data_IF_534771659597
#
_entry.id   IF_534771659597
#
_cell.length_a   1.000
_cell.length_b   1.000
_cell.length_c   1.000
_cell.angle_alpha   90.00
_cell.angle_beta   90.00
_cell.angle_gamma   90.00
#
_symmetry.space_group_name_H-M   'P 1'
#
loop_
_entity.id
_entity.type
_entity.pdbx_description
1 polymer ?
#
# COMPACT_ATOMS: atom_id res chain seq x y z
N UNK A 1 0.43 -21.62 14.28
CA UNK A 1 1.24 -20.54 13.66
C UNK A 1 0.04 -19.57 14.56
N UNK A 2 0.93 -18.56 14.54
CA UNK A 2 0.73 -17.46 15.31
C UNK A 2 -0.13 -16.08 14.68
N UNK A 3 0.70 -16.00 13.74
CA UNK A 3 0.05 -14.70 12.80
C UNK A 3 0.26 -15.38 11.36
N UNK A 4 -1.17 -14.84 10.58
CA UNK A 4 -0.87 -15.54 8.86
C UNK A 4 -1.17 -13.72 8.50
N UNK A 5 0.06 -13.64 7.58
CA UNK A 5 -0.12 -11.88 7.02
C UNK A 5 -0.01 -12.44 5.39
N UNK A 6 -1.05 -11.29 4.41
CA UNK A 6 -0.47 -11.60 3.44
C UNK A 6 -1.69 -10.05 2.60
N UNK A 7 -0.97 -9.82 1.47
CA UNK A 7 -1.05 -8.43 0.67
C UNK A 7 -1.92 -9.25 -0.66
N UNK A 8 -3.41 -10.01 -0.15
CA UNK A 8 -3.88 -10.82 -1.52
C UNK A 8 -3.79 -9.51 -2.67
N UNK A 9 -3.57 -9.99 -3.84
CA UNK A 9 -3.58 -9.43 -5.06
C UNK A 9 -5.24 -8.93 -5.14
N UNK A 10 -5.26 -7.51 -5.53
CA UNK A 10 -6.83 -6.56 -5.35
C UNK A 10 -6.43 -5.93 -7.08
N UNK A 11 -6.17 -6.37 -7.91
CA UNK A 11 -5.59 -5.20 -9.32
C UNK A 11 -6.93 -4.38 -9.82
N UNK A 12 -8.10 -4.99 -9.55
CA UNK A 12 -9.52 -4.80 -9.88
C UNK A 12 -9.50 -3.31 -9.34
N UNK A 13 -9.51 -2.62 -8.15
CA UNK A 13 -10.14 -1.91 -7.33
C UNK A 13 -8.69 -0.53 -7.17
N UNK A 14 -7.80 -1.21 -7.41
CA UNK A 14 -6.71 0.49 -7.69
C UNK A 14 -7.35 1.09 -9.06
N UNK A 15 -7.23 2.58 -8.01
CA UNK A 15 -7.49 3.48 -9.36
C UNK A 15 -7.08 4.09 -9.91
N UNK A 16 -5.81 3.57 -10.41
CA UNK A 16 -5.07 3.43 -11.53
C UNK A 16 -5.06 2.19 -12.35
N UNK A 17 -6.44 1.31 -12.53
CA UNK A 17 -6.23 0.10 -13.54
C UNK A 17 -7.62 0.66 -13.53
N UNK A 18 -8.00 -1.00 -14.74
CA UNK A 18 -9.12 -1.03 -16.18
C UNK A 18 -10.61 -1.14 -14.77
N UNK A 19 -10.57 -1.21 -13.61
CA UNK A 19 -11.98 -1.52 -12.76
C UNK A 19 -12.32 -2.68 -13.12
N UNK A 20 -13.85 -2.88 -12.95
CA UNK A 20 -15.08 -3.79 -13.29
C UNK A 20 -14.70 -4.95 -14.57
N UNK A 21 -13.98 -3.99 -15.58
CA UNK A 21 -13.25 -4.68 -16.95
C UNK A 21 -12.60 -5.62 -16.97
N UNK A 22 -12.09 -5.96 -15.73
CA UNK A 22 -11.12 -6.90 -15.31
C UNK A 22 -11.06 -8.13 -14.48
N UNK A 23 -12.80 -8.35 -14.13
CA UNK A 23 -13.55 -9.16 -13.31
C UNK A 23 -13.29 -10.14 -13.95
N UNK A 24 -12.86 -11.21 -13.48
CA UNK A 24 -12.78 -12.71 -13.84
C UNK A 24 -11.88 -12.95 -14.97
N UNK A 25 -11.18 -12.02 -15.16
CA UNK A 25 -10.16 -12.36 -16.33
C UNK A 25 -8.59 -13.04 -15.49
N UNK A 26 -8.12 -14.35 -16.39
CA UNK A 26 -6.98 -14.91 -15.62
C UNK A 26 -6.09 -13.69 -16.15
N UNK A 27 -5.03 -13.39 -15.12
CA UNK A 27 -3.95 -12.37 -15.59
C UNK A 27 -2.59 -13.86 -15.35
N UNK A 28 -1.45 -13.14 -16.06
CA UNK A 28 -0.28 -14.33 -15.76
C UNK A 28 0.84 -12.73 -15.32
N UNK A 29 1.06 -13.50 -14.10
CA UNK A 29 2.40 -11.85 -13.11
C UNK A 29 3.06 -11.78 -13.98
N UNK A 30 3.95 -11.09 -14.34
CA UNK A 30 5.25 -10.25 -14.44
C UNK A 30 6.63 -11.59 -14.39
N UNK A 31 6.32 -11.86 -13.20
CA UNK A 31 7.32 -13.21 -11.98
C UNK A 31 7.11 -14.46 -12.69
N UNK A 32 6.39 -14.50 -13.77
CA UNK A 32 6.27 -15.64 -14.63
C UNK A 32 5.17 -16.85 -13.78
N UNK A 33 4.43 -16.66 -13.03
CA UNK A 33 3.81 -17.17 -12.04
C UNK A 33 2.25 -17.90 -13.62
N UNK A 34 1.81 -19.26 -12.85
CA UNK A 34 0.42 -19.44 -13.69
C UNK A 34 -0.50 -18.35 -13.80
N UNK A 35 -1.36 -18.24 -15.03
CA UNK A 35 -2.35 -17.80 -15.12
C UNK A 35 -3.35 -17.77 -14.01
N UNK A 36 -3.89 -16.59 -13.47
CA UNK A 36 -5.25 -16.99 -12.29
C UNK A 36 -5.92 -15.51 -12.02
N UNK A 37 -7.24 -15.89 -12.20
CA UNK A 37 -7.94 -15.09 -11.31
C UNK A 37 -7.49 -13.64 -10.20
N UNK A 38 -7.40 -12.74 -10.26
CA UNK A 38 -6.97 -12.19 -9.00
C UNK A 38 -7.58 -11.82 -8.32
N UNK A 39 -9.26 -11.44 -8.61
CA UNK A 39 -9.82 -10.95 -7.95
C UNK A 39 -10.30 -11.72 -6.57
N UNK A 40 -10.14 -13.32 -7.10
CA UNK A 40 -10.64 -14.90 -5.59
C UNK A 40 -9.64 -15.04 -4.98
N UNK A 41 -8.03 -14.28 -5.10
CA UNK A 41 -7.21 -14.50 -4.24
C UNK A 41 -7.79 -13.89 -2.31
N UNK A 42 -8.18 -12.79 -2.33
CA UNK A 42 -8.48 -12.71 -0.97
C UNK A 42 -9.31 -13.76 -0.20
N UNK A 43 -10.41 -14.09 -1.50
CA UNK A 43 -11.20 -15.32 -0.54
C UNK A 43 -10.45 -16.56 -0.24
N UNK A 44 -9.58 -17.46 -1.65
CA UNK A 44 -8.08 -17.89 -1.02
C UNK A 44 -7.87 -17.75 0.07
N UNK A 45 -7.01 -16.84 0.21
CA UNK A 45 -6.59 -16.66 1.61
C UNK A 45 -7.22 -16.50 3.20
N UNK A 46 -8.45 -15.74 3.13
CA UNK A 46 -9.48 -16.65 4.13
C UNK A 46 -9.79 -18.10 4.08
N UNK A 47 -9.73 -18.62 3.41
CA UNK A 47 -9.96 -19.87 3.23
C UNK A 47 -8.63 -20.87 3.38
N UNK A 48 -7.76 -20.52 3.20
CA UNK A 48 -6.23 -21.25 3.56
C UNK A 48 -6.40 -20.37 4.96
N UNK A 49 -7.10 -19.08 6.11
CA UNK A 49 -7.05 -18.87 7.02
C UNK A 49 -7.60 -19.67 7.48
N UNK A 50 -8.69 -20.27 7.56
CA UNK A 50 -10.00 -21.40 7.82
C UNK A 50 -9.62 -22.40 8.57
N UNK A 51 -8.46 -22.90 6.85
CA UNK A 51 -7.89 -24.28 7.28
C UNK A 51 -6.95 -24.49 8.34
N UNK A 52 -6.17 -23.50 8.52
CA UNK A 52 -5.14 -23.51 9.53
C UNK A 52 -5.05 -22.96 10.42
N UNK A 53 -6.20 -22.05 10.81
CA UNK A 53 -6.32 -21.73 12.28
C UNK A 53 -5.40 -20.91 13.20
N UNK A 54 -4.65 -20.10 12.33
CA UNK A 54 -4.08 -18.80 12.98
C UNK A 54 -4.62 -18.59 14.25
N UNK A 55 -3.83 -17.88 15.39
CA UNK A 55 -4.07 -16.54 16.20
C UNK A 55 -5.24 -15.65 15.88
N UNK A 56 -4.06 -15.37 14.64
CA UNK A 56 -4.24 -13.36 14.05
C UNK A 56 -4.19 -13.88 12.68
N UNK A 57 -4.86 -13.02 12.17
CA UNK A 57 -4.81 -12.81 10.54
C UNK A 57 -5.00 -11.39 9.93
N UNK A 58 -3.62 -11.06 9.23
CA UNK A 58 -3.80 -9.58 8.45
C UNK A 58 -3.65 -9.61 7.08
N UNK A 59 -4.77 -8.97 6.95
CA UNK A 59 -4.78 -8.51 5.27
C UNK A 59 -4.55 -7.14 4.58
N UNK A 60 -3.36 -7.00 4.07
CA UNK A 60 -3.64 -5.58 3.40
C UNK A 60 -4.36 -5.75 1.81
N UNK A 61 -4.90 -4.34 2.06
CA UNK A 61 -4.70 -3.78 0.22
C UNK A 61 -5.25 -2.89 0.08
N UNK A 62 -5.26 -1.93 -0.89
CA UNK A 62 -5.37 -0.70 -1.71
C UNK A 62 -6.70 0.16 -1.14
N UNK A 63 -6.62 1.46 -0.79
CA UNK A 63 -7.38 2.44 -0.32
C UNK A 63 -9.09 2.27 -1.46
N UNK A 64 -9.18 2.02 -2.26
CA UNK A 64 -9.93 1.88 -3.29
C UNK A 64 -10.75 0.89 -2.83
N UNK A 65 -10.34 -0.23 -2.28
CA UNK A 65 -11.61 -1.40 -1.88
C UNK A 65 -12.60 -0.46 -0.82
N UNK A 66 -12.54 0.53 -0.27
CA UNK A 66 -13.55 1.09 0.98
C UNK A 66 -14.28 1.69 -0.29
N UNK A 67 -14.26 2.30 -1.68
CA UNK A 67 -14.84 3.06 -1.76
C UNK A 67 -15.55 2.77 -3.22
N UNK A 68 -16.63 3.15 -3.36
CA UNK A 68 -17.98 2.89 -4.51
C UNK A 68 -18.62 1.29 -4.35
N UNK A 69 -18.68 0.76 -5.47
CA UNK A 69 -19.97 -0.42 -5.91
C UNK A 69 -18.52 -1.67 -4.59
N UNK A 70 -17.41 -1.39 -3.96
CA UNK A 70 -17.27 -2.63 -3.57
C UNK A 70 -17.22 -3.03 -2.21
N UNK A 71 -18.47 -2.27 -1.69
CA UNK A 71 -18.78 -2.05 -0.43
C UNK A 71 -19.65 -3.90 0.20
N UNK A 72 -19.95 -4.91 -0.88
CA UNK A 72 -20.54 -5.78 -0.85
C UNK A 72 -19.26 -6.83 -0.96
N UNK A 73 -18.03 -6.55 -1.52
CA UNK A 73 -16.67 -7.00 -1.51
C UNK A 73 -16.58 -7.06 0.02
N UNK A 74 -16.61 -5.57 0.49
CA UNK A 74 -15.72 -5.48 2.00
C UNK A 74 -17.15 -6.40 3.21
N UNK A 75 -18.11 -6.56 2.74
CA UNK A 75 -19.54 -6.94 3.30
C UNK A 75 -18.81 -9.01 3.20
N UNK A 76 -18.84 -9.09 2.07
CA UNK A 76 -18.06 -10.37 2.43
C UNK A 76 -17.04 -11.02 2.65
N UNK A 77 -15.70 -10.53 2.80
CA UNK A 77 -14.86 -10.22 3.82
C UNK A 77 -15.28 -10.78 4.88
N UNK A 78 -16.05 -9.58 5.71
CA UNK A 78 -16.64 -9.88 7.17
C UNK A 78 -17.46 -11.08 7.04
N UNK A 79 -18.10 -11.38 6.43
CA UNK A 79 -18.88 -12.66 6.38
C UNK A 79 -17.84 -14.24 6.44
N UNK A 80 -16.64 -14.23 5.08
CA UNK A 80 -15.51 -15.33 5.13
C UNK A 80 -15.57 -15.47 6.37
N UNK A 81 -14.72 -14.48 6.90
CA UNK A 81 -13.72 -14.13 8.42
C UNK A 81 -14.38 -14.62 9.31
N UNK A 82 -16.18 -14.49 9.42
CA UNK A 82 -16.96 -14.76 10.54
C UNK A 82 -16.53 -16.47 10.33
N UNK A 83 -17.46 -17.10 8.99
CA UNK A 83 -17.29 -18.23 8.89
C UNK A 83 -16.25 -19.09 8.46
N UNK A 84 -14.91 -18.35 9.00
CA UNK A 84 -14.03 -19.04 9.33
C UNK A 84 -13.52 -18.99 10.44
N UNK A 85 -14.35 -18.21 11.58
CA UNK A 85 -13.91 -18.34 13.34
C UNK A 85 -13.23 -17.13 13.40
N UNK A 86 -13.45 -15.79 13.19
CA UNK A 86 -12.58 -14.82 13.12
C UNK A 86 -13.29 -13.73 13.83
N UNK A 87 -13.21 -12.69 14.50
CA UNK A 87 -13.60 -11.64 14.44
C UNK A 87 -13.25 -10.29 13.42
N UNK A 88 -13.48 -9.97 12.76
CA UNK A 88 -12.46 -9.16 11.85
C UNK A 88 -12.85 -7.68 12.10
N UNK A 89 -12.19 -6.63 11.54
CA UNK A 89 -11.45 -5.18 12.07
C UNK A 89 -10.87 -4.99 10.83
N UNK A 90 -11.00 -3.67 10.21
CA UNK A 90 -10.50 -3.06 9.14
C UNK A 90 -9.74 -1.67 9.40
N UNK A 91 -8.98 -0.91 9.11
CA UNK A 91 -8.04 0.19 9.25
C UNK A 91 -7.73 1.02 8.09
N UNK A 92 -8.18 2.36 8.11
CA UNK A 92 -7.62 3.08 6.66
C UNK A 92 -6.13 3.86 7.64
N UNK A 93 -5.26 3.00 7.35
CA UNK A 93 -3.60 3.77 7.66
C UNK A 93 -3.13 4.81 6.66
N UNK A 94 -2.30 5.59 7.27
CA UNK A 94 -1.58 6.78 6.82
C UNK A 94 -0.18 6.44 7.15
N UNK A 95 1.08 5.67 5.97
CA UNK A 95 2.34 5.16 6.28
C UNK A 95 2.88 6.59 6.92
N UNK A 96 2.24 7.77 6.63
CA UNK A 96 3.47 9.32 6.80
C UNK A 96 2.93 9.50 7.92
N UNK A 97 2.12 8.96 8.87
CA UNK A 97 1.64 8.99 10.45
C UNK A 97 2.75 7.71 11.45
N UNK A 98 3.41 6.99 10.66
CA UNK A 98 3.86 5.85 11.05
C UNK A 98 4.92 5.81 11.34
N UNK A 99 5.87 7.06 10.77
CA UNK A 99 7.19 6.50 10.69
C UNK A 99 8.19 6.23 9.10
N UNK A 100 6.63 6.36 7.93
CA UNK A 100 7.45 6.29 7.08
C UNK A 100 7.33 7.72 6.07
N UNK A 101 8.66 7.71 5.14
CA UNK A 101 8.27 9.24 4.82
C UNK A 101 7.68 9.04 3.16
N UNK A 102 6.35 8.46 3.40
CA UNK A 102 5.32 8.37 2.31
C UNK A 102 3.81 8.31 2.60
N UNK A 103 3.18 9.29 1.82
CA UNK A 103 1.77 9.46 1.90
C UNK A 103 0.88 8.04 1.06
N UNK A 104 1.77 6.75 2.24
CA UNK A 104 0.95 5.52 1.42
C UNK A 104 -0.05 5.19 2.24
N UNK A 105 -1.42 5.62 1.57
CA UNK A 105 -2.67 5.02 2.39
C UNK A 105 -3.27 3.41 2.13
N UNK A 106 -3.41 2.05 3.55
CA UNK A 106 -3.45 1.11 2.91
C UNK A 106 -4.88 1.20 4.27
N UNK A 107 -5.60 -0.22 3.79
CA UNK A 107 -6.54 -0.99 4.57
C UNK A 107 -6.25 -2.16 4.96
N UNK A 108 -6.07 -2.13 6.48
CA UNK A 108 -6.00 -3.86 7.03
C UNK A 108 -6.84 -4.06 8.02
N UNK A 109 -7.20 -5.98 7.12
CA UNK A 109 -8.08 -6.35 7.91
C UNK A 109 -7.03 -6.84 8.80
N UNK A 110 -7.63 -6.72 10.10
CA UNK A 110 -6.64 -7.40 11.72
C UNK A 110 -7.95 -8.30 12.41
N UNK A 111 -8.03 -9.64 12.04
CA UNK A 111 -8.85 -10.61 12.69
C UNK A 111 -8.14 -11.16 14.02
N UNK A 112 -9.13 -11.48 14.52
CA UNK A 112 -8.60 -12.67 15.74
C UNK A 112 -9.56 -13.64 15.99
N UNK A 113 -8.63 -14.93 15.99
CA UNK A 113 -9.74 -15.92 16.38
C UNK A 113 -10.85 -16.26 17.57
N UNK A 114 -11.95 -16.48 17.23
CA UNK A 114 -13.37 -16.12 18.11
C UNK A 114 -12.73 -16.89 19.88
N UNK A 115 -12.43 -17.77 19.58
CA UNK A 115 -11.68 -18.28 21.09
C UNK A 115 -11.09 -17.46 21.85
N UNK A 116 -10.13 -16.34 21.36
CA UNK A 116 -9.42 -15.71 22.06
C UNK A 116 -9.49 -14.35 22.01
N UNK A 117 -9.96 -14.36 20.92
CA UNK A 117 -10.79 -12.50 21.33
C UNK A 117 -12.16 -11.78 21.84
N UNK A 118 -12.70 -13.62 22.48
CA UNK A 118 -13.84 -12.80 23.69
C UNK A 118 -13.04 -12.21 24.62
N UNK A 119 -11.87 -12.43 24.86
CA UNK A 119 -10.90 -11.88 26.07
C UNK A 119 -11.16 -10.38 25.91
N UNK A 120 -10.93 -9.97 24.88
CA UNK A 120 -10.74 -8.46 24.26
C UNK A 120 -11.86 -7.47 23.93
N UNK A 121 -12.98 -8.75 24.07
CA UNK A 121 -14.59 -7.69 23.79
C UNK A 121 -14.62 -6.42 24.46
N UNK A 122 -15.25 -5.65 23.88
CA UNK A 122 -15.24 -4.18 24.42
C UNK A 122 -16.81 -3.84 23.78
N UNK A 123 -17.81 -3.24 24.13
CA UNK A 123 -18.74 -1.93 23.25
C UNK A 123 -17.87 -1.21 22.85
N UNK A 124 -18.04 -1.29 21.27
CA UNK A 124 -17.53 0.06 20.21
C UNK A 124 -18.43 0.68 20.16
N UNK A 125 -19.93 0.54 19.95
CA UNK A 125 -20.88 1.35 19.71
C UNK A 125 -21.95 0.52 20.18
N UNK A 126 -23.26 1.57 20.40
CA UNK A 126 -24.45 1.47 21.21
C UNK A 126 -24.95 -0.31 20.19
N UNK A 127 -24.70 -1.02 19.46
CA UNK A 127 -25.02 -2.05 18.66
C UNK A 127 -23.73 -2.67 18.78
N UNK A 128 -22.52 -2.41 18.93
CA UNK A 128 -21.89 -3.15 18.23
C UNK A 128 -20.78 -3.88 19.65
N UNK A 129 -20.04 -5.15 19.53
CA UNK A 129 -19.43 -5.68 20.92
C UNK A 129 -17.87 -6.70 20.10
N UNK A 130 -16.99 -6.11 19.87
CA UNK A 130 -15.84 -6.70 19.11
C UNK A 130 -14.81 -6.28 20.01
N UNK A 131 -13.85 -7.07 19.83
CA UNK A 131 -12.19 -7.23 20.35
C UNK A 131 -11.60 -6.13 19.97
N UNK A 132 -11.04 -5.08 21.40
CA UNK A 132 -10.55 -4.04 21.07
C UNK A 132 -9.04 -3.73 20.68
N UNK A 133 -8.92 -3.05 19.69
CA UNK A 133 -7.63 -3.02 19.14
C UNK A 133 -7.60 -1.09 18.71
N UNK A 134 -6.18 -0.68 19.57
CA UNK A 134 -6.22 0.79 18.75
C UNK A 134 -4.85 0.93 17.66
N UNK A 135 -5.33 1.13 16.86
CA UNK A 135 -4.78 1.49 15.54
C UNK A 135 -3.69 2.91 14.73
N UNK A 136 -4.32 3.77 16.07
CA UNK A 136 -3.72 5.25 16.04
C UNK A 136 -2.44 5.44 15.70
N UNK A 137 -1.69 6.12 15.26
CA UNK A 137 -0.51 6.96 15.04
C UNK A 137 -0.13 8.35 14.29
N UNK A 138 0.67 9.07 15.28
CA UNK A 138 0.90 10.04 14.94
C UNK A 138 2.83 10.54 14.82
N UNK A 139 3.14 9.69 14.10
CA UNK A 139 4.42 9.92 13.75
C UNK A 139 4.31 11.52 13.20
N UNK A 140 5.54 12.43 13.39
CA UNK A 140 5.84 13.35 12.35
C UNK A 140 6.18 13.27 11.40
N UNK A 141 6.07 13.35 10.38
CA UNK A 141 5.95 13.41 8.92
C UNK A 141 7.58 13.41 8.46
N UNK A 142 7.96 12.70 7.78
CA UNK A 142 9.91 12.75 6.91
C UNK A 142 9.49 13.52 5.66
N UNK A 143 10.51 14.71 5.25
CA UNK A 143 10.29 15.36 4.05
C UNK A 143 11.24 14.79 3.28
N UNK A 144 10.83 14.74 2.05
CA UNK A 144 11.96 13.85 0.63
C UNK A 144 13.20 14.94 1.11
N UNK A 145 13.42 16.02 1.03
CA UNK A 145 14.41 17.02 1.37
C UNK A 145 15.60 16.47 2.62
N UNK A 146 14.85 15.74 3.29
CA UNK A 146 15.76 14.64 4.58
C UNK A 146 16.79 13.70 3.96
N UNK A 147 15.94 12.63 2.86
CA UNK A 147 16.96 11.86 1.78
C UNK A 147 17.27 11.74 1.07
N UNK A 148 16.81 13.00 0.40
CA UNK A 148 17.32 13.37 -1.04
C UNK A 148 18.53 12.93 -1.60
N UNK A 149 19.26 12.34 -2.30
CA UNK A 149 20.63 12.20 -2.93
C UNK A 149 20.51 12.57 -4.05
N UNK A 150 19.64 12.26 -5.17
CA UNK A 150 19.83 13.21 -6.54
C UNK A 150 20.98 12.17 -7.19
N UNK A 151 20.99 10.67 -6.81
CA UNK A 151 22.06 10.29 -7.71
C UNK A 151 21.55 8.98 -8.89
N UNK A 152 20.22 9.09 -9.13
CA UNK A 152 19.42 8.11 -9.83
C UNK A 152 19.82 8.43 -11.36
N UNK A 153 19.42 7.59 -12.30
CA UNK A 153 19.48 7.68 -13.21
C UNK A 153 19.02 9.06 -14.03
N UNK A 154 19.67 9.70 -14.57
CA UNK A 154 19.33 10.73 -15.43
C UNK A 154 18.12 10.50 -16.69
N UNK A 155 17.25 12.12 -17.05
CA UNK A 155 16.13 11.23 -17.92
C UNK A 155 16.76 11.56 -19.05
N UNK A 156 15.72 10.75 -20.01
CA UNK A 156 15.57 10.87 -21.34
C UNK A 156 15.81 12.13 -21.86
N UNK A 157 15.71 12.44 -23.23
CA UNK A 157 15.33 13.39 -23.75
C UNK A 157 13.84 13.95 -23.70
N UNK A 158 13.14 12.80 -23.79
CA UNK A 158 11.57 13.58 -23.97
C UNK A 158 11.07 14.12 -22.35
N UNK A 159 11.69 13.48 -21.33
CA UNK A 159 11.64 13.12 -20.26
C UNK A 159 11.79 14.84 -19.31
N UNK A 160 13.38 14.46 -20.13
CA UNK A 160 13.99 15.84 -19.83
C UNK A 160 13.39 17.27 -20.34
N UNK A 161 12.56 16.86 -21.40
CA UNK A 161 11.87 18.45 -22.35
C UNK A 161 10.63 18.96 -21.37
N UNK A 162 9.94 17.73 -20.77
CA UNK A 162 8.59 17.77 -19.88
C UNK A 162 8.87 18.68 -18.84
N UNK A 163 10.14 18.48 -18.03
CA UNK A 163 10.67 18.46 -16.55
C UNK A 163 11.66 19.83 -17.07
N UNK A 164 11.86 20.07 -18.16
CA UNK A 164 11.93 22.17 -18.29
C UNK A 164 11.20 22.91 -18.12
N UNK A 165 10.13 22.07 -18.33
CA UNK A 165 8.88 22.91 -19.09
C UNK A 165 7.84 23.49 -17.90
N UNK A 166 7.71 22.93 -16.60
CA UNK A 166 7.41 22.76 -15.68
C UNK A 166 7.46 24.29 -14.55
N UNK A 167 7.06 24.19 -13.98
CA UNK A 167 6.98 25.53 -13.20
C UNK A 167 6.25 25.34 -11.38
N UNK A 168 6.88 26.03 -10.50
CA UNK A 168 6.81 25.96 -9.45
C UNK A 168 5.40 25.80 -9.28
N UNK A 169 4.97 24.85 -7.76
CA UNK A 169 3.08 24.83 -7.62
C UNK A 169 2.74 23.46 -8.61
N UNK A 170 3.47 23.14 -9.81
CA UNK A 170 2.53 21.95 -10.37
C UNK A 170 3.21 20.79 -9.61
N UNK A 171 1.60 20.23 -9.33
CA UNK A 171 1.75 19.19 -9.04
C UNK A 171 2.11 17.55 -10.06
N UNK A 172 1.96 17.68 -10.92
CA UNK A 172 2.35 16.62 -11.54
C UNK A 172 2.64 17.02 -13.12
N UNK A 173 3.37 16.38 -13.90
CA UNK A 173 3.91 16.49 -15.36
C UNK A 173 2.65 17.31 -16.43
N UNK A 174 1.47 16.96 -16.15
CA UNK A 174 -0.14 17.07 -16.67
C UNK A 174 0.45 18.78 -17.28
N UNK A 175 0.68 19.49 -16.38
CA UNK A 175 0.80 21.14 -17.28
C UNK A 175 2.02 21.00 -17.66
N UNK A 176 3.14 20.70 -17.82
CA UNK A 176 3.73 20.37 -19.18
C UNK A 176 3.93 20.11 -20.10
N UNK A 177 3.17 18.99 -20.27
CA UNK A 177 2.90 17.86 -21.24
C UNK A 177 2.01 19.00 -21.88
N UNK A 178 1.24 19.39 -21.29
CA UNK A 178 0.27 20.39 -22.24
C UNK A 178 0.63 21.42 -22.86
N UNK A 179 1.50 22.07 -22.34
CA UNK A 179 2.21 23.30 -22.65
C UNK A 179 3.70 22.90 -23.92
N UNK A 180 3.67 21.87 -24.06
CA UNK A 180 4.60 20.89 -25.32
C UNK A 180 3.87 20.66 -26.19
N UNK A 181 2.54 19.84 -26.07
CA UNK A 181 1.88 18.99 -26.87
C UNK A 181 0.11 19.60 -27.58
N UNK A 182 0.02 20.38 -26.42
CA UNK A 182 -1.67 20.84 -26.92
C UNK A 182 -2.13 19.56 -25.76
N UNK A 183 -2.10 18.28 -25.51
CA UNK A 183 -2.98 17.78 -25.18
C UNK A 183 -2.71 17.89 -23.56
N UNK A 184 -4.14 16.74 -23.01
CA UNK A 184 -4.03 16.26 -21.73
C UNK A 184 -3.39 14.60 -21.24
N UNK A 185 -2.59 14.73 -20.11
CA UNK A 185 -2.11 13.26 -20.14
C UNK A 185 -0.73 13.54 -18.72
N UNK A 186 -0.21 12.58 -18.51
CA UNK A 186 0.45 12.56 -17.38
C UNK A 186 -0.10 12.80 -16.09
N UNK A 187 -0.77 12.62 -15.89
CA UNK A 187 -1.31 12.92 -14.57
C UNK A 187 -1.04 11.84 -13.17
N UNK A 188 -0.32 10.78 -13.15
CA UNK A 188 0.28 9.73 -12.67
C UNK A 188 1.49 10.14 -12.23
N UNK A 189 2.94 11.11 -13.32
CA UNK A 189 4.00 11.35 -12.77
C UNK A 189 4.04 12.62 -12.02
N UNK A 190 4.13 12.44 -10.82
CA UNK A 190 3.45 13.52 -9.68
C UNK A 190 5.01 14.04 -9.30
N UNK A 191 5.46 15.40 -9.38
CA UNK A 191 6.12 16.04 -9.05
C UNK A 191 6.30 15.69 -7.21
N UNK A 192 8.17 15.45 -6.77
CA UNK A 192 8.12 15.52 -5.76
C UNK A 192 9.17 16.79 -4.88
N UNK A 193 8.62 17.30 -4.24
CA UNK A 193 9.56 18.91 -3.29
C UNK A 193 10.01 18.10 -1.91
N UNK A 194 11.02 19.07 -2.02
CA UNK A 194 11.93 18.58 -0.71
C UNK A 194 11.44 19.10 0.02
N UNK A 195 10.61 20.01 0.30
CA UNK A 195 9.64 20.05 1.98
C UNK A 195 8.36 19.47 1.43
N UNK A 196 7.98 18.41 1.10
CA UNK A 196 6.79 18.00 0.93
C UNK A 196 7.02 16.16 1.38
N UNK A 197 6.55 15.41 1.70
CA UNK A 197 6.73 14.18 2.21
C UNK A 197 6.33 13.26 0.83
N UNK A 198 7.17 11.95 0.54
CA UNK A 198 6.55 11.27 -0.75
C UNK A 198 5.35 11.01 -0.88
N UNK A 199 5.18 11.43 -2.18
CA UNK A 199 3.89 10.26 -2.21
C UNK A 199 4.09 8.94 -2.33
N UNK A 200 2.68 8.25 -2.99
CA UNK A 200 2.69 6.87 -3.15
C UNK A 200 3.53 6.46 -4.05
N UNK A 201 4.58 5.89 -4.00
CA UNK A 201 5.39 4.98 -4.90
C UNK A 201 4.58 3.54 -5.57
N UNK A 202 4.78 4.19 -7.03
CA UNK A 202 3.95 3.03 -7.91
C UNK A 202 5.44 2.25 -7.92
N UNK A 203 4.92 0.72 -8.93
CA UNK A 203 5.68 0.16 -9.61
C UNK A 203 6.64 0.67 -10.79
N UNK A 204 6.34 1.94 -11.06
CA UNK A 204 7.05 2.86 -12.26
C UNK A 204 8.03 3.90 -11.46
N UNK A 205 9.10 3.96 -12.31
CA UNK A 205 10.31 4.74 -11.69
C UNK A 205 10.03 6.29 -12.05
N UNK A 206 9.06 6.17 -13.11
CA UNK A 206 8.63 7.66 -13.41
C UNK A 206 7.39 8.16 -12.70
N UNK A 207 6.69 7.47 -11.79
CA UNK A 207 5.60 7.87 -11.00
C UNK A 207 6.01 9.23 -9.90
N UNK A 208 7.06 9.38 -9.46
CA UNK A 208 7.72 10.06 -8.69
C UNK A 208 8.86 10.77 -9.11
N UNK A 209 8.63 12.36 -9.32
CA UNK A 209 10.04 12.94 -10.10
C UNK A 209 10.07 13.86 -9.55
N UNK A 210 11.18 13.93 -9.08
CA UNK A 210 12.42 15.45 -7.55
C UNK A 210 12.45 16.34 -9.01
N UNK A 211 11.78 17.12 -7.88
CA UNK A 211 11.06 18.77 -8.11
C UNK A 211 12.29 19.03 -8.65
N UNK A 212 13.60 19.25 -8.22
CA UNK A 212 14.92 20.42 -8.44
C UNK A 212 15.91 19.35 -9.44
N UNK A 213 16.14 18.25 -9.76
CA UNK A 213 16.91 17.51 -10.24
C UNK A 213 16.31 16.66 -11.75
N UNK A 214 16.80 16.66 -12.56
CA UNK A 214 16.33 15.69 -13.66
C UNK A 214 16.60 14.36 -14.01
N UNK A 215 16.40 13.97 -12.61
CA UNK A 215 16.91 12.17 -12.50
C UNK A 215 15.76 11.38 -11.62
N UNK A 216 16.02 10.46 -12.31
CA UNK A 216 14.56 9.01 -11.42
C UNK A 216 15.41 9.11 -10.03
N UNK A 217 14.26 8.70 -9.15
CA UNK A 217 14.66 8.34 -7.29
C UNK A 217 15.91 7.37 -7.55
N UNK A 218 17.35 7.34 -6.77
CA UNK A 218 17.98 6.31 -6.60
C UNK A 218 17.61 5.22 -6.06
N UNK A 219 18.27 4.30 -5.72
CA UNK A 219 17.78 2.85 -5.18
C UNK A 219 17.40 3.27 -3.72
N UNK A 220 18.51 4.54 -3.32
CA UNK A 220 18.65 4.85 -1.92
C UNK A 220 17.54 5.44 -1.42
N UNK A 221 17.01 6.75 -2.09
CA UNK A 221 15.68 7.52 -1.85
C UNK A 221 15.03 6.48 -2.10
N UNK A 222 14.56 5.76 -2.69
CA UNK A 222 13.25 4.60 -2.94
C UNK A 222 13.48 3.59 -1.79
N UNK A 223 14.53 2.92 -1.74
CA UNK A 223 14.59 2.33 0.20
C UNK A 223 14.16 2.97 0.97
N UNK A 224 14.34 4.67 1.28
CA UNK A 224 14.45 5.40 2.09
C UNK A 224 12.76 5.56 2.29
N UNK A 225 12.04 6.17 1.22
CA UNK A 225 10.76 6.45 0.79
C UNK A 225 9.79 5.38 1.34
N UNK A 226 10.24 3.99 1.08
CA UNK A 226 9.25 2.68 1.01
C UNK A 226 10.17 1.80 2.53
N UNK A 227 10.68 2.64 3.66
CA UNK A 227 11.41 2.45 4.64
C UNK A 227 11.73 0.67 4.23
N UNK A 228 12.29 0.50 3.20
CA UNK A 228 13.26 -0.93 3.11
C UNK A 228 14.84 -0.87 3.44
N UNK A 229 15.60 -1.59 4.16
CA UNK A 229 16.75 -2.10 4.00
C UNK A 229 17.94 -1.73 2.74
N UNK A 230 18.76 -0.86 3.03
CA UNK A 230 19.65 -0.11 2.14
C UNK A 230 20.54 -1.26 1.47
N UNK A 231 21.09 -2.32 1.61
CA UNK A 231 21.05 -3.74 1.50
C UNK A 231 20.55 -4.82 1.39
N UNK A 232 18.82 -4.38 0.83
CA UNK A 232 18.01 -5.46 0.71
C UNK A 232 18.61 -5.59 -1.12
N UNK A 233 18.44 -6.94 -0.97
CA UNK A 233 18.56 -7.34 -2.17
C UNK A 233 17.02 -7.97 -3.40
N UNK A 234 17.48 -7.35 -4.09
CA UNK A 234 16.18 -7.22 -4.97
C UNK A 234 16.25 -7.94 -5.91
N UNK A 235 17.16 -9.28 -6.12
CA UNK A 235 17.33 -10.71 -7.03
C UNK A 235 16.98 -9.90 -8.42
N UNK A 236 17.54 -8.88 -9.08
CA UNK A 236 17.89 -8.42 -10.32
C UNK A 236 16.40 -7.76 -10.47
N UNK A 237 15.39 -7.56 -9.88
CA UNK A 237 14.21 -7.00 -10.59
C UNK A 237 14.94 -5.13 -9.55
N UNK A 238 13.99 -4.29 -10.64
CA UNK A 238 13.94 -2.58 -10.10
C UNK A 238 13.48 -2.46 -8.69
N UNK A 239 14.17 -1.68 -7.57
CA UNK A 239 13.57 -1.41 -6.58
C UNK A 239 12.33 -0.71 -6.81
N UNK A 240 12.25 0.36 -7.57
CA UNK A 240 11.27 1.38 -7.46
C UNK A 240 9.66 -0.26 -7.96
N UNK A 241 10.28 -1.31 -8.81
CA UNK A 241 8.90 -2.56 -8.61
C UNK A 241 8.60 -2.97 -7.71
N UNK A 242 9.62 -3.69 -6.90
CA UNK A 242 9.34 -4.05 -5.30
C UNK A 242 9.02 -2.84 -4.57
N UNK A 243 9.56 -2.40 -4.49
CA UNK A 243 8.93 -1.05 -3.02
C UNK A 243 7.85 -0.14 -3.69
N UNK A 244 7.22 0.00 -4.56
CA UNK A 244 6.28 0.81 -4.75
C UNK A 244 5.43 -0.91 -4.79
N UNK A 245 4.93 -2.38 -5.15
CA UNK A 245 4.37 -3.23 -4.82
C UNK A 245 3.93 -3.76 -3.32
N UNK A 246 4.95 -3.03 -2.66
CA UNK A 246 4.97 -4.04 -0.90
C UNK A 246 4.67 -2.99 -0.14
N UNK A 247 4.14 -3.70 1.00
CA UNK A 247 4.17 -2.52 1.97
C UNK A 247 5.10 -2.22 3.03
N UNK A 248 5.31 -1.18 3.48
CA UNK A 248 6.07 -0.43 4.13
C UNK A 248 6.76 -1.45 5.25
N UNK A 249 8.42 -1.84 5.00
CA UNK A 249 8.20 -2.57 6.29
C UNK A 249 8.25 -2.15 8.12
N UNK A 250 8.64 -0.49 7.81
CA UNK A 250 8.36 0.18 8.69
C UNK A 250 6.61 0.41 9.54
N UNK A 251 5.86 0.21 8.55
CA UNK A 251 4.24 0.37 8.45
C UNK A 251 3.97 -1.27 8.86
N UNK A 252 4.18 -2.06 8.44
CA UNK A 252 3.95 -3.49 9.04
C UNK A 252 4.47 -3.67 10.01
N UNK A 253 5.80 -3.18 10.48
CA UNK A 253 6.20 -3.58 12.22
C UNK A 253 5.26 -2.81 12.83
N UNK A 254 4.49 -1.85 12.58
CA UNK A 254 3.97 -0.96 13.72
C UNK A 254 2.55 -1.58 13.57
N UNK A 255 1.85 -2.20 12.66
CA UNK A 255 0.59 -3.00 12.77
C UNK A 255 1.19 -4.19 13.98
N UNK A 256 2.01 -4.53 13.52
CA UNK A 256 2.46 -6.05 14.26
C UNK A 256 2.68 -6.09 15.70
N UNK A 257 3.33 -5.06 16.03
CA UNK A 257 3.69 -4.43 17.11
C UNK A 257 2.34 -4.16 17.77
N UNK A 258 1.19 -3.66 17.71
CA UNK A 258 -0.19 -2.87 17.92
C UNK A 258 -0.87 -4.25 18.26
N UNK A 259 -1.08 -5.29 17.38
CA UNK A 259 -1.18 -6.67 17.58
C UNK A 259 -0.31 -7.41 18.91
N UNK A 260 0.72 -7.50 18.65
CA UNK A 260 1.36 -7.70 19.82
C UNK A 260 1.28 -7.30 20.95
N UNK A 261 1.37 -6.06 21.37
CA UNK A 261 1.21 -5.59 22.49
C UNK A 261 -0.33 -5.44 23.20
N UNK A 262 -1.54 -5.67 22.17
CA UNK A 262 -2.46 -5.42 22.95
C UNK A 262 -3.52 -6.91 23.02
N UNK A 263 -2.88 -7.71 22.34
CA UNK A 263 -3.68 -9.60 21.99
C UNK A 263 -2.40 -10.49 22.55
N UNK A 264 -1.75 -10.43 21.51
CA UNK A 264 -0.69 -11.93 21.74
C UNK A 264 -0.20 -11.88 22.98
N UNK A 265 0.57 -10.89 23.90
CA UNK A 265 1.06 -11.09 25.00
C UNK A 265 0.49 -10.96 26.06
N UNK A 266 -0.31 -11.04 25.72
CA UNK A 266 -2.07 -11.40 26.88
C UNK A 266 -2.63 -12.64 26.97
N UNK A 267 -2.00 -13.45 25.60
CA UNK A 267 -3.30 -14.70 25.84
C UNK A 267 -2.05 -15.74 26.26
#
# INVERSE_FOLDING_TARGET
MDILDGSPPCSTFSLSGNREKDWGKEKVFREGQTAQVLDTLFFDFIALAKALQPKVVIAENVKGLLMGNAIDYVRRIYKDFEDAGYYCQHFLLDASKMGVPQMRNRVFFVCIRHDLGVNFLKVSDLFNVEPHISMDFNEPGICYGEFADYMGKPYGKRMKEMFDNRTHGDIDMSNAYRKLTGKRGFFNQCYLYEDKICNTLTAHADSTIPFNKPVYLSKSEVCNASTFPQDYDFCGFSPHYICGMSVPPVMMAQVATRVYEQWLSKL
#
